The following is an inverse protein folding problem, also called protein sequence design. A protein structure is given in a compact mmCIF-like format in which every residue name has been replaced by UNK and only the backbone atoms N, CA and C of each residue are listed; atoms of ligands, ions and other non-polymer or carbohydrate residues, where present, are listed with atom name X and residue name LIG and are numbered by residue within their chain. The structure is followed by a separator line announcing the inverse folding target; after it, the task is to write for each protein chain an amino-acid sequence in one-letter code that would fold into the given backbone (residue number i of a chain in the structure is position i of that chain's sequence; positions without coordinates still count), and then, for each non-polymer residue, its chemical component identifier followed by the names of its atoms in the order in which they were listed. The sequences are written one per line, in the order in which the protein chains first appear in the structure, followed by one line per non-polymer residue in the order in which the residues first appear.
data_IF_398291650908
#
_entry.id   IF_398291650908
#
_cell.length_a   1.000
_cell.length_b   1.000
_cell.length_c   1.000
_cell.angle_alpha   90.00
_cell.angle_beta   90.00
_cell.angle_gamma   90.00
#
_symmetry.space_group_name_H-M   'P 1'
#
loop_
_entity.id
_entity.type
_entity.pdbx_description
1 polymer ?
#
# COMPACT_ATOMS: atom_id res chain seq x y z
N UNK A 1 -18.19 -2.59 -8.66
CA UNK A 1 -18.10 -2.84 -10.20
C UNK A 1 -19.91 -3.12 -10.80
N UNK A 2 -20.74 -2.95 -10.05
CA UNK A 2 -22.31 -2.56 -11.13
C UNK A 2 -22.36 -1.29 -11.34
N UNK A 3 -21.68 -0.25 -11.35
CA UNK A 3 -21.26 0.97 -12.17
C UNK A 3 -20.30 1.00 -13.51
N UNK A 4 -19.68 -0.51 -13.93
CA UNK A 4 -19.03 -0.57 -14.61
C UNK A 4 -17.85 0.13 -14.57
N UNK A 5 -17.16 0.76 -13.28
CA UNK A 5 -15.90 1.41 -13.01
C UNK A 5 -14.87 0.45 -14.06
N UNK A 6 -13.51 1.32 -14.49
CA UNK A 6 -13.04 0.90 -15.54
C UNK A 6 -11.25 1.09 -14.36
N UNK A 7 -11.19 2.17 -13.39
CA UNK A 7 -10.62 2.68 -12.53
C UNK A 7 -10.58 2.73 -11.16
N UNK A 8 -10.67 1.96 -10.61
CA UNK A 8 -10.86 1.95 -9.13
C UNK A 8 -9.68 2.06 -8.53
N UNK A 9 -9.68 3.48 -7.57
CA UNK A 9 -8.42 4.04 -6.54
C UNK A 9 -8.80 3.61 -5.06
N UNK A 10 -8.13 2.71 -5.01
CA UNK A 10 -7.61 2.68 -2.91
C UNK A 10 -6.88 2.93 -2.42
N UNK A 11 -6.69 3.56 -1.28
CA UNK A 11 -6.08 4.61 -0.65
C UNK A 11 -6.09 3.77 0.74
N UNK A 12 -5.13 3.63 0.83
CA UNK A 12 -4.32 2.90 2.05
C UNK A 12 -3.33 3.76 2.66
N UNK A 13 -3.44 3.71 4.21
CA UNK A 13 -2.17 4.19 5.33
C UNK A 13 -0.81 3.49 4.96
N UNK A 14 0.06 4.20 5.61
CA UNK A 14 0.99 3.46 5.67
C UNK A 14 1.67 1.75 6.34
N UNK A 15 1.58 1.40 5.28
CA UNK A 15 1.88 -0.07 5.36
C UNK A 15 3.21 -0.53 4.96
N UNK A 16 3.53 -1.49 6.26
CA UNK A 16 4.67 -2.10 6.35
C UNK A 16 4.34 -3.52 6.17
N UNK A 17 5.73 -4.12 5.51
CA UNK A 17 5.25 -5.71 5.35
C UNK A 17 5.21 -6.58 6.60
N UNK A 18 4.45 -7.34 6.24
CA UNK A 18 4.39 -8.37 7.32
C UNK A 18 5.43 -8.65 8.40
N UNK A 19 5.29 -8.77 9.72
CA UNK A 19 6.36 -9.09 10.45
C UNK A 19 6.76 -10.72 10.66
N UNK A 20 5.93 -11.14 10.39
CA UNK A 20 5.56 -12.65 10.71
C UNK A 20 5.04 -12.91 12.67
N UNK A 21 5.25 -11.38 12.97
CA UNK A 21 4.69 -11.61 14.33
C UNK A 21 3.50 -11.46 14.86
N UNK A 22 2.84 -10.49 15.94
CA UNK A 22 1.41 -9.97 15.97
C UNK A 22 0.96 -9.03 15.51
N UNK A 23 1.22 -8.55 14.30
CA UNK A 23 0.77 -7.76 13.77
C UNK A 23 0.19 -8.70 12.49
N UNK A 24 -1.31 -7.57 12.30
CA UNK A 24 -2.26 -7.60 11.38
C UNK A 24 -1.89 -7.38 10.45
N UNK A 25 -2.24 -8.72 9.64
CA UNK A 25 -1.67 -9.56 8.18
C UNK A 25 -2.65 -8.55 7.19
N UNK A 26 -4.09 -8.08 7.87
CA UNK A 26 -4.74 -7.95 7.07
C UNK A 26 -4.23 -5.89 6.71
N UNK A 27 -3.34 -5.51 7.75
CA UNK A 27 -3.67 -4.14 7.49
C UNK A 27 -1.82 -4.27 7.09
N UNK A 28 -1.42 -5.22 6.20
CA UNK A 28 0.26 -4.96 6.01
C UNK A 28 0.30 -4.83 4.30
N UNK A 29 1.07 -4.38 4.13
CA UNK A 29 1.72 -4.28 2.80
C UNK A 29 1.10 -5.21 1.47
N UNK A 30 1.54 -6.95 2.10
CA UNK A 30 1.18 -7.82 1.18
C UNK A 30 -0.53 -7.89 1.83
N UNK A 31 -1.62 -8.11 2.67
CA UNK A 31 -2.69 -7.91 2.85
C UNK A 31 -3.07 -6.90 2.16
N UNK A 32 -2.87 -5.60 2.10
CA UNK A 32 -3.63 -4.72 1.79
C UNK A 32 -3.38 -4.91 -0.08
N UNK A 33 -2.51 -5.01 -0.20
CA UNK A 33 -1.86 -5.77 -2.11
C UNK A 33 -3.13 -7.00 -1.89
N UNK A 34 -3.53 -7.98 -1.51
CA UNK A 34 -4.48 -8.78 -2.19
C UNK A 34 -5.55 -8.41 -1.99
N UNK A 35 -6.13 -7.18 -0.90
CA UNK A 35 -7.24 -6.69 -1.65
C UNK A 35 -7.30 -6.21 -2.59
N UNK A 36 -6.35 -5.29 -2.60
CA UNK A 36 -6.68 -4.50 -4.38
C UNK A 36 -6.52 -5.27 -5.27
N UNK A 37 -6.10 -6.28 -5.02
CA UNK A 37 -6.01 -7.28 -6.72
C UNK A 37 -7.01 -8.21 -6.45
N UNK A 38 -7.94 -8.54 -5.62
CA UNK A 38 -9.06 -9.54 -5.46
C UNK A 38 -10.43 -8.65 -6.01
N UNK A 39 -10.10 -6.76 -5.65
CA UNK A 39 -11.03 -6.65 -6.31
C UNK A 39 -10.61 -5.72 -7.55
N UNK A 40 -9.72 -5.82 -8.30
CA UNK A 40 -9.16 -5.72 -9.73
C UNK A 40 -10.13 -7.22 -10.30
N UNK A 41 -9.79 -8.56 -10.23
CA UNK A 41 -10.21 -9.88 -10.48
C UNK A 41 -11.64 -9.50 -10.23
N UNK A 42 -12.21 -9.50 -9.24
CA UNK A 42 -13.77 -9.68 -9.01
C UNK A 42 -13.80 -8.42 -10.21
N UNK A 43 -13.77 -7.24 -10.14
CA UNK A 43 -13.73 -5.63 -10.97
C UNK A 43 -13.74 -5.98 -12.66
N UNK A 44 -13.18 -7.18 -12.39
CA UNK A 44 -12.51 -7.14 -14.20
C UNK A 44 -11.65 -5.47 -14.75
N UNK A 45 -11.62 -4.59 -13.76
CA UNK A 45 -11.47 -2.98 -13.70
C UNK A 45 -9.89 -2.93 -13.48
N UNK A 46 -9.21 -1.95 -13.51
CA UNK A 46 -7.50 -1.67 -13.31
C UNK A 46 -7.80 -1.10 -11.62
N UNK A 47 -6.86 -1.52 -10.64
CA UNK A 47 -6.96 -0.81 -9.42
C UNK A 47 -4.99 -0.14 -9.36
N UNK A 48 -5.56 1.04 -9.11
CA UNK A 48 -4.57 2.07 -8.59
C UNK A 48 -4.29 1.92 -7.08
N UNK A 49 -3.69 1.02 -6.20
CA UNK A 49 -2.77 0.77 -4.92
C UNK A 49 -1.94 1.83 -4.39
N UNK A 50 -2.77 3.50 -3.84
CA UNK A 50 -2.14 3.86 -3.01
C UNK A 50 -1.97 3.88 -1.89
N UNK A 51 -0.32 4.44 -1.55
CA UNK A 51 0.00 4.02 0.47
C UNK A 51 -0.50 5.73 0.45
N UNK A 52 0.12 6.16 1.64
CA UNK A 52 0.66 7.02 2.56
C UNK A 52 1.58 6.41 2.83
N UNK A 53 2.85 7.72 3.36
CA UNK A 53 4.29 7.64 3.89
C UNK A 53 4.25 8.24 4.91
N UNK A 54 5.17 8.06 5.87
CA UNK A 54 5.66 8.74 7.21
C UNK A 54 6.60 8.60 7.52
N UNK A 55 7.50 9.52 7.85
CA UNK A 55 8.41 10.38 8.14
C UNK A 55 8.94 9.85 9.48
N UNK A 56 10.63 9.76 10.38
CA UNK A 56 10.62 9.72 11.45
C UNK A 56 10.02 10.41 12.54
N UNK A 57 9.97 12.16 11.84
CA UNK A 57 9.30 12.65 12.75
C UNK A 57 7.96 12.94 12.04
N UNK A 58 6.93 11.98 11.52
CA UNK A 58 5.67 11.83 11.59
C UNK A 58 5.63 10.50 12.76
N UNK A 59 6.00 9.94 12.81
CA UNK A 59 6.10 9.07 13.63
C UNK A 59 6.28 9.85 15.29
N UNK A 60 7.45 10.22 15.10
CA UNK A 60 7.71 11.04 16.96
C UNK A 60 6.25 12.18 17.40
N UNK A 61 5.31 12.55 15.76
CA UNK A 61 4.69 13.82 16.12
C UNK A 61 3.46 13.09 16.67
N UNK A 62 2.99 11.78 15.71
CA UNK A 62 1.78 11.45 16.15
C UNK A 62 1.65 10.27 17.83
N UNK A 63 3.17 10.38 17.53
CA UNK A 63 3.36 9.36 19.27
C UNK A 63 3.01 7.88 19.01
N UNK A 64 3.22 7.54 17.83
CA UNK A 64 2.89 5.82 17.48
C UNK A 64 3.81 4.82 17.09
N UNK A 65 5.45 5.20 17.77
CA UNK A 65 6.42 4.22 18.31
C UNK A 65 5.65 3.35 18.90
N UNK A 66 5.84 2.15 18.69
CA UNK A 66 6.28 0.82 19.20
C UNK A 66 4.51 0.44 18.92
N UNK A 67 3.60 1.17 18.35
CA UNK A 67 2.27 0.62 17.86
C UNK A 67 2.24 -0.56 16.88
N UNK A 68 1.08 -0.66 16.71
CA UNK A 68 0.80 -1.87 15.33
C UNK A 68 0.86 -1.47 14.19
N UNK A 69 0.68 0.01 14.07
CA UNK A 69 0.27 0.56 12.52
C UNK A 69 0.78 2.22 12.26
N UNK A 70 1.44 2.72 11.45
CA UNK A 70 2.34 3.76 11.12
C UNK A 70 3.07 3.91 12.03
N UNK A 71 3.73 2.90 13.05
CA UNK A 71 4.75 2.89 14.38
C UNK A 71 6.39 2.75 13.58
N UNK A 72 6.23 3.29 11.75
CA UNK A 72 7.61 3.42 11.49
C UNK A 72 7.87 4.04 10.14
N UNK A 73 8.84 4.44 9.94
CA UNK A 73 9.25 5.18 9.21
C UNK A 73 9.14 4.52 7.55
N UNK A 74 8.59 5.27 6.45
CA UNK A 74 8.39 4.26 5.28
C UNK A 74 6.86 4.22 4.64
N UNK A 75 6.54 3.23 4.62
CA UNK A 75 5.54 2.51 4.04
C UNK A 75 4.90 2.44 3.18
N UNK A 76 5.46 2.77 2.02
CA UNK A 76 5.34 3.14 0.07
C UNK A 76 5.08 1.53 0.05
N UNK A 77 3.97 1.09 0.03
CA UNK A 77 4.14 -0.43 -1.13
C UNK A 77 2.73 -0.05 -2.68
N UNK A 78 2.57 1.47 -2.96
CA UNK A 78 1.82 1.40 -4.07
C UNK A 78 2.22 0.67 -5.06
N UNK A 79 0.99 0.42 -5.72
CA UNK A 79 0.95 -0.49 -7.20
C UNK A 79 -0.30 -0.08 -8.22
N UNK A 80 0.21 -0.34 -8.99
CA UNK A 80 -0.86 -1.16 -10.25
C UNK A 80 -1.27 -2.48 -10.83
N UNK A 81 -2.64 -2.63 -10.48
CA UNK A 81 -2.66 -4.27 -10.78
C UNK A 81 -4.33 -4.22 -11.73
N UNK A 82 -3.71 -4.97 -12.84
CA UNK A 82 -4.27 -5.14 -13.86
C UNK A 82 -6.07 -5.90 -13.82
N UNK A 83 -6.91 -5.79 -14.98
CA UNK A 83 -8.07 -6.62 -14.50
C UNK A 83 -8.13 -7.99 -13.98
N UNK A 84 -7.06 -8.50 -14.52
CA UNK A 84 -6.57 -10.23 -14.29
C UNK A 84 -5.77 -10.43 -13.14
N UNK A 85 -5.70 -9.46 -12.02
CA UNK A 85 -4.99 -9.47 -10.73
C UNK A 85 -3.25 -9.42 -11.06
N UNK A 86 -2.80 -9.35 -12.06
CA UNK A 86 -1.21 -9.34 -12.47
C UNK A 86 -0.65 -7.47 -12.11
N UNK A 87 0.06 -7.61 -11.41
CA UNK A 87 0.41 -6.06 -10.86
C UNK A 87 1.61 -6.16 -12.19
N UNK A 88 1.26 -4.80 -12.50
CA UNK A 88 2.17 -4.13 -13.97
C UNK A 88 2.48 -2.91 -13.64
N UNK A 89 2.97 -2.54 -12.51
CA UNK A 89 3.60 -1.41 -11.70
C UNK A 89 5.11 -2.06 -11.16
N UNK A 90 6.41 -1.47 -11.65
CA UNK A 90 7.59 -1.75 -10.88
C UNK A 90 7.50 -1.54 -9.52
N UNK A 91 7.86 -2.15 -8.55
CA UNK A 91 8.23 -1.39 -7.13
C UNK A 91 9.54 -0.62 -6.92
N UNK A 92 9.15 0.49 -5.80
CA UNK A 92 9.73 1.65 -5.76
C UNK A 92 10.36 1.17 -4.51
N UNK A 93 12.00 0.69 -4.93
CA UNK A 93 12.46 1.02 -3.01
C UNK A 93 11.41 1.88 -2.19
N UNK A 94 10.82 1.26 -0.71
CA UNK A 94 10.60 2.05 0.01
C UNK A 94 11.50 3.14 0.40
N UNK A 95 12.51 2.91 0.20
CA UNK A 95 13.55 3.74 1.11
C UNK A 95 14.00 5.03 0.28
N UNK A 96 13.54 4.68 -1.35
CA UNK A 96 14.26 5.75 -2.30
C UNK A 96 13.79 7.35 -1.94
N UNK A 97 14.53 8.17 -1.37
CA UNK A 97 14.46 9.43 -1.67
C UNK A 97 14.10 10.24 -2.86
N UNK A 98 13.49 11.33 -2.47
CA UNK A 98 13.06 11.52 -4.06
C UNK A 98 14.43 12.44 -4.76
N UNK A 99 15.52 12.31 -4.77
CA UNK A 99 16.62 12.94 -5.00
C UNK A 99 17.04 12.56 -6.51
N UNK A 100 16.55 11.68 -6.75
CA UNK A 100 17.29 10.91 -8.02
C UNK A 100 16.60 10.95 -9.18
N UNK A 101 15.23 11.50 -9.10
CA UNK A 101 14.56 11.57 -10.22
C UNK A 101 14.68 12.92 -10.89
N UNK A 102 15.63 13.46 -11.94
CA UNK A 102 15.54 14.69 -12.29
C UNK A 102 16.17 14.31 -13.95
#
# INVERSE_FOLDING_TARGET
MSQGEQIHVSAWPSLTPHTGGPDLWSMSAEGCQALSRTYAIEGSTFVLHSTALITEKGVALQKTEGGSLMSSPGGGSSAIFAPDGRKISTDIDPTTKKDSLR
#
